data_IF_580309350234
#
_entry.id   IF_580309350234
#
_cell.length_a   1.000
_cell.length_b   1.000
_cell.length_c   1.000
_cell.angle_alpha   90.00
_cell.angle_beta   90.00
_cell.angle_gamma   90.00
#
_symmetry.space_group_name_H-M   'P 1'
#
loop_
_entity.id
_entity.type
_entity.pdbx_description
1 polymer ?
#
# COMPACT_ATOMS: atom_id res chain seq x y z
N UNK A 1 3.35 -19.46 -10.34
CA UNK A 1 3.91 -19.69 -8.80
C UNK A 1 3.38 -20.17 -7.76
N UNK A 2 2.11 -20.08 -7.09
CA UNK A 2 1.07 -20.71 -6.41
C UNK A 2 1.49 -22.06 -6.58
N UNK A 3 0.72 -22.36 -7.81
CA UNK A 3 0.79 -23.99 -7.98
C UNK A 3 2.00 -24.59 -7.85
N UNK A 4 3.55 -24.00 -7.90
CA UNK A 4 4.78 -24.42 -8.03
C UNK A 4 4.68 -24.46 -6.40
N UNK A 5 4.96 -24.00 -5.37
CA UNK A 5 4.78 -23.90 -4.12
C UNK A 5 4.20 -24.97 -3.33
N UNK A 6 2.72 -24.77 -4.11
CA UNK A 6 1.60 -26.33 -3.50
C UNK A 6 2.20 -27.80 -3.80
N UNK A 7 2.94 -27.83 -5.13
CA UNK A 7 3.94 -29.05 -5.45
C UNK A 7 5.52 -29.21 -4.57
N UNK A 8 5.64 -28.50 -4.20
CA UNK A 8 6.99 -28.26 -2.95
C UNK A 8 7.64 -28.69 -4.58
N UNK A 9 7.87 -27.86 -5.98
CA UNK A 9 8.70 -27.74 -6.29
C UNK A 9 10.16 -26.69 -6.54
N UNK A 10 11.43 -26.81 -6.65
CA UNK A 10 11.99 -25.88 -6.99
C UNK A 10 11.61 -24.79 -7.50
N UNK A 11 10.64 -23.29 -6.97
CA UNK A 11 10.89 -22.28 -7.85
C UNK A 11 11.84 -21.42 -7.92
N UNK A 12 13.04 -21.58 -8.81
CA UNK A 12 14.00 -20.72 -10.21
C UNK A 12 13.24 -19.71 -10.53
N UNK A 13 12.81 -18.22 -9.79
CA UNK A 13 12.20 -17.23 -10.18
C UNK A 13 13.62 -16.07 -10.71
N UNK A 14 13.93 -16.00 -12.26
CA UNK A 14 14.40 -14.80 -12.49
C UNK A 14 14.48 -13.67 -11.79
N UNK A 15 13.51 -12.99 -10.89
CA UNK A 15 13.45 -11.93 -10.84
C UNK A 15 13.78 -12.01 -9.55
N UNK A 16 13.99 -13.06 -8.60
CA UNK A 16 14.23 -12.90 -7.08
C UNK A 16 15.84 -13.14 -6.88
N UNK A 17 16.44 -12.37 -5.94
CA UNK A 17 17.89 -12.17 -5.58
C UNK A 17 18.35 -13.23 -5.68
N UNK A 18 19.34 -13.59 -6.80
CA UNK A 18 19.95 -15.00 -6.74
C UNK A 18 20.94 -15.26 -5.88
N UNK A 19 21.09 -14.26 -4.66
CA UNK A 19 22.14 -14.27 -3.90
C UNK A 19 21.89 -14.34 -2.43
N UNK A 20 20.18 -14.89 -2.75
CA UNK A 20 19.36 -14.70 -1.10
C UNK A 20 18.49 -16.04 -0.81
N UNK A 21 18.98 -16.88 -0.12
CA UNK A 21 18.37 -18.45 0.15
C UNK A 21 16.80 -18.36 0.58
N UNK A 22 15.88 -18.12 0.08
CA UNK A 22 14.46 -17.76 0.57
C UNK A 22 13.81 -19.13 0.79
N UNK A 23 13.32 -18.79 2.43
CA UNK A 23 12.76 -20.11 2.96
C UNK A 23 11.12 -20.30 2.14
N UNK A 24 11.01 -21.78 2.30
CA UNK A 24 9.28 -21.74 1.76
C UNK A 24 8.35 -20.30 2.51
N UNK A 25 8.26 -20.06 3.71
CA UNK A 25 7.41 -19.19 4.61
C UNK A 25 8.15 -17.97 3.94
N UNK A 26 8.99 -17.13 3.65
CA UNK A 26 9.38 -16.44 2.87
C UNK A 26 8.91 -16.33 1.35
N UNK A 27 8.64 -17.13 0.80
CA UNK A 27 8.25 -17.17 -0.82
C UNK A 27 7.25 -16.93 -0.64
N UNK A 28 6.30 -17.45 0.85
CA UNK A 28 4.60 -17.20 0.15
C UNK A 28 4.37 -15.90 1.01
N UNK A 29 5.57 -15.09 1.95
CA UNK A 29 4.67 -14.39 2.04
C UNK A 29 5.23 -13.47 0.57
N UNK A 30 6.17 -13.99 -0.09
CA UNK A 30 6.39 -12.55 -0.90
C UNK A 30 5.56 -12.92 -2.15
N UNK A 31 4.78 -13.82 -1.95
CA UNK A 31 3.66 -14.26 -2.95
C UNK A 31 1.97 -13.74 -2.88
N UNK A 32 2.13 -13.66 -1.19
CA UNK A 32 0.94 -12.78 -0.67
C UNK A 32 1.07 -11.26 -1.30
N UNK A 33 2.12 -10.59 -0.88
CA UNK A 33 2.28 -9.21 -1.50
C UNK A 33 2.61 -9.29 -2.80
N UNK A 34 3.28 -10.15 -3.43
CA UNK A 34 2.85 -9.89 -5.08
C UNK A 34 1.44 -9.37 -5.39
N UNK A 35 0.55 -10.72 -4.81
CA UNK A 35 -0.51 -10.83 -4.79
C UNK A 35 -1.30 -9.41 -4.67
N UNK A 36 -1.22 -8.81 -3.82
CA UNK A 36 -1.58 -7.44 -3.48
C UNK A 36 -1.15 -6.27 -3.96
N UNK A 37 0.12 -5.97 -4.67
CA UNK A 37 0.57 -5.43 -5.49
C UNK A 37 -0.20 -5.61 -7.14
N UNK A 38 -0.65 -6.52 -7.41
CA UNK A 38 -1.15 -6.96 -8.49
C UNK A 38 -2.67 -6.11 -8.51
N UNK A 39 -3.45 -6.39 -7.52
CA UNK A 39 -4.27 -5.75 -7.64
C UNK A 39 -4.45 -4.09 -7.39
N UNK A 40 -3.64 -3.48 -7.51
CA UNK A 40 -3.15 -1.84 -7.55
C UNK A 40 -2.92 -1.67 -9.18
N UNK A 41 -3.54 -0.49 -9.71
CA UNK A 41 -3.06 -0.37 -10.76
C UNK A 41 -1.50 0.06 -10.86
N UNK A 42 -1.37 -0.14 -12.67
CA UNK A 42 -0.23 0.47 -13.27
C UNK A 42 0.35 1.66 -12.78
N UNK A 43 -0.46 2.75 -12.79
CA UNK A 43 -0.27 4.25 -12.33
C UNK A 43 0.03 3.54 -10.67
N UNK A 44 -0.52 3.16 -9.82
CA UNK A 44 -0.22 3.05 -8.47
C UNK A 44 0.93 2.72 -8.17
N UNK A 45 1.34 1.60 -8.93
CA UNK A 45 2.70 0.84 -8.65
C UNK A 45 3.73 2.05 -9.21
N UNK A 46 3.56 2.46 -9.96
CA UNK A 46 4.32 3.87 -10.42
C UNK A 46 4.67 4.92 -9.37
N UNK A 47 3.56 5.13 -8.83
CA UNK A 47 3.31 6.17 -7.51
C UNK A 47 3.95 5.02 -6.74
N UNK A 48 4.46 4.37 -6.36
CA UNK A 48 4.81 3.34 -5.45
C UNK A 48 6.35 3.24 -5.30
N UNK A 49 6.27 3.43 -6.22
CA UNK A 49 8.03 3.59 -6.73
C UNK A 49 8.68 5.30 -6.37
N UNK A 50 7.59 6.15 -6.87
CA UNK A 50 8.09 7.48 -6.23
C UNK A 50 8.49 7.87 -5.00
N UNK A 51 6.96 6.86 -4.49
CA UNK A 51 6.88 7.46 -2.84
C UNK A 51 8.04 6.69 -2.28
N UNK A 52 9.14 5.90 -2.35
CA UNK A 52 9.82 5.29 -2.28
C UNK A 52 11.07 6.37 -2.45
N UNK A 53 11.63 6.71 -3.49
CA UNK A 53 12.40 7.82 -3.47
C UNK A 53 12.03 8.63 -2.86
N UNK A 54 11.00 9.29 -2.62
CA UNK A 54 10.52 10.59 -2.02
C UNK A 54 10.61 10.35 -0.73
N UNK A 55 10.81 8.95 -0.12
CA UNK A 55 10.98 8.41 1.37
C UNK A 55 9.32 8.97 2.31
N UNK A 56 8.05 9.06 1.54
CA UNK A 56 6.93 9.53 2.23
C UNK A 56 6.21 8.67 2.42
N UNK A 57 6.45 6.79 1.99
CA UNK A 57 6.16 5.54 2.66
C UNK A 57 5.51 5.40 3.89
N UNK A 58 6.23 6.48 5.36
CA UNK A 58 5.93 6.18 6.43
C UNK A 58 4.76 6.99 6.84
N UNK A 59 4.58 7.72 5.75
CA UNK A 59 3.84 9.04 6.04
C UNK A 59 2.29 8.44 5.01
N UNK A 60 2.31 7.88 4.03
CA UNK A 60 1.34 7.42 3.26
C UNK A 60 0.78 5.91 4.14
N UNK A 61 1.46 4.94 5.27
CA UNK A 61 1.12 4.20 5.39
C UNK A 61 0.32 4.26 6.56
N UNK A 62 0.79 5.58 6.98
CA UNK A 62 0.10 6.11 8.88
C UNK A 62 -1.54 6.37 7.88
N UNK A 63 -1.51 7.05 7.24
CA UNK A 63 -3.02 7.68 6.27
C UNK A 63 -3.57 6.45 6.35
N UNK A 64 -2.92 5.51 5.49
CA UNK A 64 -4.11 4.36 5.06
C UNK A 64 -4.39 3.46 6.04
N UNK A 65 -3.54 3.32 6.97
CA UNK A 65 -3.56 2.43 8.22
C UNK A 65 -4.24 2.92 9.20
N UNK A 66 -4.35 5.03 9.62
CA UNK A 66 -5.66 5.02 10.35
C UNK A 66 -6.82 5.59 9.72
N UNK A 67 -7.14 5.41 8.29
CA UNK A 67 -8.68 5.38 7.98
C UNK A 67 -9.26 4.08 7.88
N UNK A 68 -8.41 2.84 7.97
CA UNK A 68 -8.97 2.02 7.96
C UNK A 68 -9.20 1.28 9.37
N UNK A 69 -8.60 1.64 10.33
CA UNK A 69 -8.87 1.72 11.54
C UNK A 69 -9.83 2.24 12.36
N UNK A 70 -10.10 3.73 11.33
CA UNK A 70 -11.69 3.92 11.72
C UNK A 70 -12.63 3.56 11.73
N UNK A 71 -12.65 3.22 10.01
CA UNK A 71 -13.57 2.36 9.25
C UNK A 71 -13.78 1.20 8.60
N UNK A 72 -13.17 0.39 9.22
CA UNK A 72 -13.08 -0.87 8.82
C UNK A 72 -14.43 -1.98 8.99
N UNK A 73 -15.10 -1.09 10.01
CA UNK A 73 -16.25 -1.91 9.65
C UNK A 73 -17.51 -1.04 9.56
N UNK A 74 -17.60 -0.31 9.06
CA UNK A 74 -18.49 0.74 8.48
C UNK A 74 -19.13 0.32 7.17
N UNK A 75 -20.03 -0.22 6.70
CA UNK A 75 -20.80 -0.58 5.99
C UNK A 75 -21.57 0.36 5.62
N UNK A 76 -21.88 1.63 5.47
CA UNK A 76 -21.77 2.84 4.97
C UNK A 76 -20.46 3.97 4.18
N UNK A 77 -21.12 4.57 3.35
CA UNK A 77 -19.87 5.64 2.79
C UNK A 77 -19.89 6.76 3.33
N UNK A 78 -19.09 7.51 3.63
CA UNK A 78 -19.54 8.92 4.71
C UNK A 78 -17.93 9.77 4.66
N UNK A 79 -18.23 10.79 4.79
CA UNK A 79 -17.26 12.11 4.68
C UNK A 79 -16.31 12.45 6.45
N UNK A 80 -15.08 11.84 6.65
CA UNK A 80 -14.87 11.80 7.75
C UNK A 80 -13.64 13.25 7.87
N UNK A 81 -13.02 13.91 9.33
CA UNK A 81 -12.16 14.33 9.66
C UNK A 81 -10.75 13.81 9.28
N UNK A 82 -9.99 14.26 8.28
CA UNK A 82 -8.79 14.09 8.40
C UNK A 82 -7.99 14.81 9.85
N UNK A 83 -6.95 14.05 10.23
CA UNK A 83 -5.94 14.38 10.88
C UNK A 83 -5.32 15.15 10.59
N UNK A 84 -4.81 16.50 10.54
CA UNK A 84 -4.27 17.57 10.04
C UNK A 84 -2.43 17.03 9.99
N UNK A 85 -2.22 16.59 11.22
CA UNK A 85 -0.75 16.13 11.64
C UNK A 85 -0.37 14.81 10.80
N UNK A 86 -1.55 14.24 9.91
CA UNK A 86 -0.61 12.89 9.23
C UNK A 86 -0.52 13.10 7.47
N UNK A 87 -1.10 14.61 7.59
CA UNK A 87 -0.28 15.32 6.14
C UNK A 87 0.41 16.11 6.22
N UNK A 88 0.95 17.11 7.55
CA UNK A 88 1.46 18.50 8.21
C UNK A 88 2.94 18.33 7.41
N UNK A 89 3.71 17.36 7.09
CA UNK A 89 5.21 16.77 6.94
C UNK A 89 5.43 16.98 5.27
N UNK A 90 4.60 16.94 4.51
CA UNK A 90 4.39 16.29 3.45
C UNK A 90 4.49 17.75 2.19
N UNK A 91 5.80 18.26 1.49
CA UNK A 91 5.28 18.98 0.04
C UNK A 91 4.16 19.75 -0.45
N UNK A 92 3.92 20.16 -1.17
CA UNK A 92 2.93 19.94 -2.18
C UNK A 92 2.96 19.21 -3.22
N UNK A 93 4.26 18.57 -3.73
CA UNK A 93 4.53 17.67 -4.67
C UNK A 93 4.17 16.01 -4.41
N UNK A 94 4.69 15.89 -2.71
CA UNK A 94 4.29 14.59 -1.99
C UNK A 94 3.34 14.37 -1.95
N UNK A 95 2.09 15.77 -1.10
CA UNK A 95 0.53 14.96 -0.96
C UNK A 95 0.29 15.55 -2.43
N UNK A 96 0.19 15.72 -3.56
CA UNK A 96 -0.33 15.37 -4.64
C UNK A 96 0.30 13.94 -5.14
N UNK A 97 1.10 13.16 -5.13
CA UNK A 97 1.55 12.08 -4.72
C UNK A 97 0.73 11.14 -4.22
N UNK A 98 0.34 11.97 -2.62
CA UNK A 98 0.19 10.93 -1.94
C UNK A 98 -1.42 11.36 -2.16
N UNK A 99 -1.92 12.02 -2.53
CA UNK A 99 -3.48 11.79 -2.63
C UNK A 99 -3.74 11.08 -4.26
N UNK A 100 -3.15 10.90 -4.82
CA UNK A 100 -3.18 10.16 -6.59
C UNK A 100 -3.16 8.67 -6.31
N UNK A 101 -2.36 8.23 -4.53
CA UNK A 101 -1.69 6.95 -4.83
C UNK A 101 -3.37 6.38 -4.42
N UNK A 102 -3.77 7.11 -3.36
CA UNK A 102 -4.92 6.77 -2.28
C UNK A 102 -6.40 6.59 -2.85
N UNK A 103 -6.08 7.38 -3.27
CA UNK A 103 -7.41 8.02 -4.57
C UNK A 103 -7.71 6.71 -5.54
N UNK A 104 -6.60 6.58 -5.88
CA UNK A 104 -6.58 5.49 -7.04
C UNK A 104 -6.92 3.72 -6.29
N UNK A 105 -6.88 3.62 -5.01
CA UNK A 105 -7.59 3.08 -4.03
C UNK A 105 -9.05 3.15 -3.45
N UNK A 106 -9.23 4.15 -4.14
CA UNK A 106 -10.88 4.71 -3.62
C UNK A 106 -10.72 5.75 -2.24
N UNK A 107 -9.86 5.78 -1.82
CA UNK A 107 -9.75 7.09 -0.49
C UNK A 107 -9.72 8.56 -1.13
N UNK A 108 -10.68 9.15 -1.34
CA UNK A 108 -10.45 10.62 -2.04
C UNK A 108 -10.20 11.54 -0.64
N UNK A 109 -9.05 12.17 -0.44
CA UNK A 109 -8.60 13.14 0.71
C UNK A 109 -8.93 14.62 -0.15
N UNK A 110 -9.24 15.35 0.77
CA UNK A 110 -9.24 16.73 0.26
C UNK A 110 -8.62 17.62 1.70
N UNK A 111 -8.10 18.47 0.62
CA UNK A 111 -6.50 19.50 1.44
C UNK A 111 -7.71 20.30 2.31
N UNK A 112 -8.83 21.25 1.58
CA UNK A 112 -9.56 22.14 1.72
C UNK A 112 -10.83 21.86 3.09
N UNK A 113 -9.58 22.02 4.52
CA UNK A 113 -10.39 21.05 5.85
C UNK A 113 -10.40 19.58 5.79
N UNK A 114 -9.27 19.03 6.34
CA UNK A 114 -8.80 17.67 6.02
C UNK A 114 -9.66 17.18 5.99
N UNK A 115 -10.47 15.92 5.58
CA UNK A 115 -11.19 15.82 5.52
C UNK A 115 -10.78 14.27 4.34
N UNK A 116 -11.45 12.80 4.32
CA UNK A 116 -11.81 12.07 3.56
C UNK A 116 -12.91 11.56 3.19
N UNK A 117 -13.23 10.91 2.29
CA UNK A 117 -14.38 10.14 1.66
C UNK A 117 -13.91 8.79 1.95
N UNK A 118 -14.88 8.15 2.72
CA UNK A 118 -14.46 6.46 2.83
C UNK A 118 -16.10 6.30 2.85
N UNK A 119 -15.56 4.55 1.57
CA UNK A 119 -16.55 4.13 0.56
C UNK A 119 -16.18 2.36 1.01
N UNK A 120 -17.14 1.97 1.48
CA UNK A 120 -16.42 0.56 2.14
C UNK A 120 -16.32 -0.30 0.79
N UNK A 121 -16.82 -0.31 -0.37
CA UNK A 121 -16.96 -0.87 -1.87
C UNK A 121 -15.33 -0.68 -2.10
N UNK A 122 -14.57 0.04 -1.65
CA UNK A 122 -13.24 0.08 -1.81
C UNK A 122 -12.15 -0.30 -0.78
N UNK A 123 -12.39 -1.04 0.55
CA UNK A 123 -12.05 -1.62 1.09
C UNK A 123 -10.82 -3.23 0.61
N UNK A 124 -11.59 -3.50 -0.45
CA UNK A 124 -9.95 -4.86 -0.83
C UNK A 124 -9.12 -3.72 -1.81
N UNK A 125 -9.17 -2.73 -2.08
CA UNK A 125 -7.98 -2.08 -2.69
C UNK A 125 -7.67 -1.32 -1.70
N UNK A 126 -7.74 -0.83 -1.08
CA UNK A 126 -7.09 -0.62 0.41
C UNK A 126 -6.74 -1.18 1.13
N UNK A 127 -7.30 -2.57 1.57
CA UNK A 127 -6.37 -3.53 2.18
C UNK A 127 -5.12 -4.12 0.92
N UNK A 128 -5.33 -4.04 -0.29
CA UNK A 128 -4.12 -4.63 -0.73
C UNK A 128 -3.10 -3.38 -0.86
N UNK A 129 -3.65 -1.92 -0.71
CA UNK A 129 -2.40 -0.43 -0.97
C UNK A 129 -2.16 -0.98 1.09
N UNK A 130 -2.54 -0.84 1.71
CA UNK A 130 -2.21 -0.76 3.07
C UNK A 130 -0.83 -2.68 3.40
N UNK A 131 -1.11 -3.38 2.63
CA UNK A 131 -0.01 -4.47 2.30
C UNK A 131 1.20 -4.06 1.44
N UNK A 132 1.04 -3.89 0.79
CA UNK A 132 1.80 -2.79 -0.28
C UNK A 132 3.20 -2.37 -0.16
N UNK A 133 2.14 -1.24 0.57
CA UNK A 133 2.88 -0.07 1.43
C UNK A 133 3.57 -0.55 2.56
N UNK A 134 3.05 -1.63 3.69
CA UNK A 134 3.77 -2.60 5.15
C UNK A 134 4.80 -3.34 4.03
N UNK A 135 5.20 -3.80 3.19
CA UNK A 135 6.25 -4.80 2.42
C UNK A 135 7.12 -3.11 1.60
N UNK A 136 6.82 -2.60 1.04
CA UNK A 136 7.93 -1.75 1.09
C UNK A 136 8.56 -0.62 2.06
N UNK A 137 7.77 -0.25 2.88
CA UNK A 137 8.22 0.17 4.11
C UNK A 137 9.26 -0.57 5.09
N UNK A 138 9.07 -1.82 5.27
CA UNK A 138 9.72 -3.13 5.53
C UNK A 138 10.79 -2.80 5.28
N UNK A 139 11.15 -3.03 4.08
CA UNK A 139 12.19 -3.40 3.06
C UNK A 139 12.90 -2.07 3.34
N UNK A 140 12.67 -0.52 2.81
CA UNK A 140 13.00 -0.14 2.49
C UNK A 140 13.68 1.03 4.45
N UNK A 141 13.06 -0.01 5.31
CA UNK A 141 13.82 0.46 6.58
C UNK A 141 15.03 -0.32 6.62
N UNK A 142 14.89 -1.31 6.06
CA UNK A 142 16.43 -2.40 6.55
C UNK A 142 17.40 -1.53 5.71
N UNK A 143 17.27 -0.32 4.97
CA UNK A 143 18.46 -0.29 4.06
C UNK A 143 19.47 1.27 4.77
#
# INVERSE_FOLDING_TARGET
LERALDKGHPVTLEAVPKDVLLSKEAMGAILYFLGALTVLSEAQQKLLVKSVEKKILPVQLKLVESTMEQNFLQDKEGVFPLRPDLLSSLGDEELTLTEALVGLSGLEVQRSGPQYMWDPDTLPRLCALYAGLSLLHLLTKAT
#
